data_IF_040486731719
#
_entry.id   IF_040486731719
#
_cell.length_a   1.000
_cell.length_b   1.000
_cell.length_c   1.000
_cell.angle_alpha   90.00
_cell.angle_beta   90.00
_cell.angle_gamma   90.00
#
_symmetry.space_group_name_H-M   'P 1'
#
loop_
_entity.id
_entity.type
_entity.pdbx_description
1 polymer ?
#
# COMPACT_ATOMS: atom_id res chain seq x y z
N UNK A 1 7.52 21.28 -0.24
CA UNK A 1 6.19 20.23 0.15
C UNK A 1 7.41 18.61 0.52
N UNK A 2 6.42 18.47 1.70
CA UNK A 2 7.13 16.94 2.35
C UNK A 2 6.73 15.83 1.57
N UNK A 3 7.64 15.41 1.02
CA UNK A 3 7.26 13.74 0.42
C UNK A 3 6.13 12.79 0.71
N UNK A 4 4.68 12.86 0.73
CA UNK A 4 3.90 12.37 0.67
C UNK A 4 4.44 10.61 0.90
N UNK A 5 4.34 10.30 2.22
CA UNK A 5 4.15 8.94 2.87
C UNK A 5 3.48 7.94 2.20
N UNK A 6 3.53 7.09 1.43
CA UNK A 6 2.93 6.29 1.28
C UNK A 6 2.47 4.99 1.76
N UNK A 7 3.41 4.78 2.55
CA UNK A 7 3.17 3.33 3.40
C UNK A 7 4.81 3.26 4.29
N UNK A 8 4.60 3.17 5.55
CA UNK A 8 5.66 3.21 6.21
C UNK A 8 5.36 1.82 7.17
N UNK A 9 6.67 0.63 7.68
CA UNK A 9 6.14 -0.45 8.78
C UNK A 9 7.86 -1.26 8.40
N UNK A 10 7.64 -1.92 9.51
CA UNK A 10 8.59 -2.89 9.81
C UNK A 10 8.63 -3.75 8.54
N UNK A 11 10.36 -4.07 7.92
CA UNK A 11 10.97 -5.16 7.32
C UNK A 11 12.10 -5.81 7.90
N UNK A 12 12.72 -6.61 7.42
CA UNK A 12 14.01 -7.64 7.42
C UNK A 12 14.50 -7.66 6.47
N UNK A 13 15.64 -6.56 6.54
CA UNK A 13 16.51 -6.30 5.61
C UNK A 13 17.90 -6.83 5.43
N UNK A 14 18.13 -7.35 4.41
CA UNK A 14 19.67 -7.81 4.01
C UNK A 14 20.24 -6.87 3.76
N UNK A 15 21.83 -6.88 5.15
CA UNK A 15 22.47 -6.01 5.12
C UNK A 15 24.10 -6.28 4.10
N UNK A 16 24.72 -5.49 3.16
CA UNK A 16 25.60 -5.52 2.35
C UNK A 16 26.38 -5.47 2.47
N UNK A 17 27.27 -5.87 3.81
CA UNK A 17 28.59 -6.39 4.21
C UNK A 17 28.99 -7.73 4.85
N UNK A 18 27.86 -8.18 5.62
CA UNK A 18 27.52 -9.41 6.34
C UNK A 18 26.79 -10.43 6.24
N UNK A 19 26.31 -10.21 4.98
CA UNK A 19 24.59 -11.24 4.66
C UNK A 19 23.39 -11.09 5.83
N UNK A 20 24.00 -10.60 6.58
CA UNK A 20 22.86 -10.41 7.87
C UNK A 20 21.81 -9.75 7.75
N UNK A 21 20.93 -10.31 8.06
CA UNK A 21 19.03 -9.74 8.08
C UNK A 21 18.97 -9.25 9.54
N UNK A 22 18.44 -7.85 9.22
CA UNK A 22 18.12 -6.98 10.43
C UNK A 22 17.05 -6.48 10.23
N UNK A 23 15.92 -6.32 11.21
CA UNK A 23 14.65 -5.40 11.31
C UNK A 23 14.89 -3.77 10.89
N UNK A 24 14.52 -3.33 9.76
CA UNK A 24 14.71 -2.00 9.68
C UNK A 24 13.00 -1.53 9.33
N UNK A 25 12.85 0.04 10.45
CA UNK A 25 11.51 0.54 9.76
C UNK A 25 11.85 0.97 8.43
N UNK A 26 10.70 1.10 7.76
CA UNK A 26 10.97 1.32 6.02
C UNK A 26 9.78 2.35 6.04
N UNK A 27 9.91 3.20 4.91
CA UNK A 27 9.27 4.89 4.96
C UNK A 27 9.34 4.31 3.09
N UNK A 28 8.06 4.41 2.45
CA UNK A 28 7.92 4.18 1.12
C UNK A 28 7.37 5.87 0.51
N UNK A 29 8.04 6.62 0.04
CA UNK A 29 7.12 7.70 -0.52
C UNK A 29 7.67 8.08 -2.37
N UNK A 30 7.22 8.52 -2.71
CA UNK A 30 6.79 9.60 -4.17
C UNK A 30 7.72 8.78 -5.12
N UNK A 31 9.55 8.92 -4.60
CA UNK A 31 10.34 9.14 -5.02
C UNK A 31 11.23 8.30 -4.95
N UNK A 32 11.12 7.45 -3.38
CA UNK A 32 12.18 6.96 -3.14
C UNK A 32 11.52 5.86 -1.66
N UNK A 33 12.15 4.95 -1.23
CA UNK A 33 11.89 4.35 -0.32
C UNK A 33 13.53 4.56 0.45
N UNK A 34 12.96 5.02 1.67
CA UNK A 34 14.05 5.06 3.00
C UNK A 34 13.64 3.93 4.03
N UNK A 35 14.66 3.93 4.72
CA UNK A 35 14.96 2.45 5.60
C UNK A 35 15.91 2.98 7.41
N UNK A 36 15.64 2.74 8.08
CA UNK A 36 15.77 3.51 9.73
C UNK A 36 16.23 2.49 10.44
N UNK A 37 16.95 2.50 11.57
CA UNK A 37 17.14 1.27 12.51
C UNK A 37 16.19 1.47 13.23
N UNK A 38 15.73 2.08 13.68
CA UNK A 38 13.89 2.37 14.46
C UNK A 38 13.01 3.02 13.86
N UNK A 39 11.89 3.58 13.91
CA UNK A 39 10.68 4.34 13.99
C UNK A 39 11.15 5.72 14.51
N UNK A 40 11.44 5.96 15.45
CA UNK A 40 12.23 7.38 16.27
C UNK A 40 13.28 7.93 15.53
N UNK A 41 14.21 7.27 14.77
CA UNK A 41 15.33 7.59 14.54
C UNK A 41 15.13 8.52 13.24
N UNK A 42 15.26 9.39 13.42
CA UNK A 42 15.44 10.73 12.33
C UNK A 42 16.03 11.05 11.70
N UNK A 43 17.53 10.39 11.17
CA UNK A 43 17.95 9.71 10.19
C UNK A 43 18.18 8.83 8.92
N UNK A 44 17.88 8.24 8.14
CA UNK A 44 17.90 7.18 7.21
C UNK A 44 19.14 6.60 7.48
N UNK A 45 19.08 5.27 7.86
CA UNK A 45 20.14 4.78 7.28
C UNK A 45 20.97 4.66 5.62
N UNK A 46 19.88 4.34 4.97
CA UNK A 46 19.85 4.72 3.41
C UNK A 46 18.60 5.17 2.86
N UNK A 47 18.56 5.31 1.57
CA UNK A 47 17.60 6.02 0.70
C UNK A 47 17.83 4.95 -0.53
N UNK A 48 16.80 4.44 -1.45
CA UNK A 48 16.56 3.83 -2.43
C UNK A 48 15.43 4.01 -3.25
N UNK A 49 16.02 4.88 -4.54
CA UNK A 49 15.57 5.71 -5.36
C UNK A 49 14.85 4.82 -6.50
N UNK A 50 13.27 5.12 -6.61
CA UNK A 50 12.49 4.10 -7.44
C UNK A 50 12.62 4.55 -8.63
N UNK A 51 13.14 5.35 -9.54
CA UNK A 51 13.50 6.05 -10.14
C UNK A 51 14.40 5.18 -11.32
N UNK A 52 13.49 4.33 -12.23
CA UNK A 52 14.58 3.48 -12.89
C UNK A 52 14.76 1.62 -12.09
N UNK A 53 14.02 1.74 -11.36
CA UNK A 53 13.98 0.85 -10.41
C UNK A 53 13.17 -0.51 -10.64
N UNK A 54 13.69 -1.84 -10.70
CA UNK A 54 12.55 -3.12 -10.73
C UNK A 54 12.40 -3.74 -10.09
N UNK A 55 10.89 -4.42 -9.41
CA UNK A 55 10.87 -4.96 -8.32
C UNK A 55 10.71 -6.40 -8.76
N UNK A 56 11.29 -7.37 -8.57
CA UNK A 56 10.99 -8.68 -8.21
C UNK A 56 10.50 -9.53 -7.17
N UNK A 57 9.10 -10.12 -7.23
CA UNK A 57 8.22 -10.55 -6.23
C UNK A 57 7.77 -12.33 -6.60
N UNK A 58 8.09 -13.27 -6.05
CA UNK A 58 8.73 -13.60 -4.98
C UNK A 58 9.89 -13.77 -5.78
N UNK A 59 11.01 -13.42 -5.04
CA UNK A 59 12.32 -13.48 -4.90
C UNK A 59 13.02 -15.06 -4.59
N UNK A 60 13.19 -15.82 -5.51
CA UNK A 60 14.21 -17.22 -5.96
C UNK A 60 15.68 -17.28 -5.30
N UNK A 61 15.95 -15.87 -5.20
CA UNK A 61 17.73 -16.16 -4.56
C UNK A 61 18.08 -16.59 -3.23
N UNK A 62 16.92 -17.07 -2.52
CA UNK A 62 16.74 -17.48 -1.10
C UNK A 62 16.17 -18.73 -0.96
N UNK A 63 16.63 -20.11 -1.19
CA UNK A 63 16.05 -21.23 -0.83
C UNK A 63 15.05 -21.22 0.56
N UNK A 64 15.94 -21.10 1.48
CA UNK A 64 15.48 -21.44 2.65
C UNK A 64 14.68 -19.86 3.56
N UNK A 65 14.88 -19.05 3.06
CA UNK A 65 13.62 -17.74 3.31
C UNK A 65 12.46 -17.27 2.01
N UNK A 66 11.44 -17.87 2.62
CA UNK A 66 10.32 -17.37 2.05
C UNK A 66 9.68 -15.39 2.46
N UNK A 67 9.26 -15.17 1.56
CA UNK A 67 8.40 -13.49 1.82
C UNK A 67 9.55 -13.24 1.19
N UNK A 68 10.35 -12.97 0.12
CA UNK A 68 11.62 -12.40 0.26
C UNK A 68 11.31 -11.72 -1.64
N UNK A 69 11.04 -9.99 -1.37
CA UNK A 69 11.21 -9.09 -2.62
C UNK A 69 12.56 -8.44 -2.83
N UNK A 70 12.98 -8.13 -4.07
CA UNK A 70 14.14 -7.63 -4.49
C UNK A 70 13.58 -6.01 -5.01
N UNK A 71 14.71 -5.41 -5.04
CA UNK A 71 14.33 -4.17 -5.51
C UNK A 71 15.66 -3.90 -5.78
N UNK A 72 15.70 -3.79 -7.15
CA UNK A 72 16.92 -3.66 -7.93
C UNK A 72 17.05 -2.03 -8.65
N UNK A 73 17.96 -0.87 -8.52
CA UNK A 73 17.75 0.59 -8.51
C UNK A 73 18.27 0.32 -10.11
N UNK A 74 18.07 1.36 -10.56
CA UNK A 74 18.72 2.25 -12.26
C UNK A 74 20.41 1.42 -12.43
N UNK A 75 20.70 2.00 -11.53
CA UNK A 75 22.35 1.58 -11.47
C UNK A 75 22.89 0.45 -10.86
N UNK A 76 21.86 -0.60 -11.00
CA UNK A 76 22.05 -2.23 -10.69
C UNK A 76 22.03 -2.68 -9.41
N UNK A 77 21.84 -1.49 -8.70
CA UNK A 77 21.97 -2.11 -7.19
C UNK A 77 20.87 -2.98 -6.51
N UNK A 78 20.94 -4.14 -6.33
CA UNK A 78 20.10 -5.22 -5.47
C UNK A 78 20.08 -4.69 -4.01
N UNK A 79 18.83 -4.72 -3.94
CA UNK A 79 18.49 -4.59 -2.35
C UNK A 79 16.80 -5.63 -1.87
N UNK A 80 17.13 -6.60 -0.82
CA UNK A 80 16.51 -7.55 -0.35
C UNK A 80 15.50 -7.17 1.15
N UNK A 81 14.14 -7.76 1.18
CA UNK A 81 13.68 -7.04 1.90
C UNK A 81 12.88 -8.46 2.08
N UNK A 82 12.47 -8.93 3.57
CA UNK A 82 11.57 -9.85 3.93
C UNK A 82 10.67 -9.10 4.33
N UNK A 83 9.20 -9.56 4.20
CA UNK A 83 8.22 -9.50 4.80
C UNK A 83 7.69 -10.65 5.81
N UNK A 84 6.77 -10.29 7.22
CA UNK A 84 6.67 -10.92 7.78
C UNK A 84 5.38 -11.80 7.92
N UNK A 85 4.58 -11.71 6.51
CA UNK A 85 3.18 -12.33 6.63
C UNK A 85 2.85 -11.96 5.08
N UNK A 86 2.49 -13.08 4.21
CA UNK A 86 2.20 -13.03 2.33
C UNK A 86 1.09 -11.93 2.43
N UNK A 87 0.23 -11.35 3.46
CA UNK A 87 -0.20 -9.83 2.95
C UNK A 87 0.62 -8.56 3.11
N UNK A 88 1.44 -8.76 4.26
CA UNK A 88 2.53 -7.47 3.75
C UNK A 88 3.43 -7.21 2.75
N UNK A 89 3.86 -8.52 2.33
CA UNK A 89 4.42 -8.47 1.04
C UNK A 89 3.43 -8.11 -0.19
N UNK A 90 2.18 -8.84 -0.15
CA UNK A 90 1.49 -8.37 -1.58
C UNK A 90 0.85 -6.64 -1.58
N UNK A 91 1.01 -6.20 -0.26
CA UNK A 91 0.94 -4.66 -0.27
C UNK A 91 2.24 -3.76 -0.66
N UNK A 92 3.23 -4.15 0.00
CA UNK A 92 4.34 -3.51 -0.04
C UNK A 92 4.47 -3.47 -1.31
N UNK A 93 4.50 -4.58 -2.63
CA UNK A 93 4.92 -5.17 -3.36
C UNK A 93 3.69 -4.27 -4.69
N UNK A 94 3.03 -4.03 -4.27
CA UNK A 94 1.85 -3.42 -4.89
C UNK A 94 2.24 -1.87 -4.83
N UNK A 95 2.25 -1.46 -3.70
CA UNK A 95 2.78 0.08 -2.99
C UNK A 95 3.72 0.75 -3.77
N UNK A 96 5.02 -0.54 -3.81
CA UNK A 96 6.34 -0.10 -5.01
C UNK A 96 6.59 -0.37 -6.08
N UNK A 97 5.30 -1.19 -6.81
CA UNK A 97 5.44 -1.37 -8.28
C UNK A 97 4.81 -0.11 -8.46
N UNK A 98 3.53 0.50 -8.09
CA UNK A 98 2.90 1.06 -8.31
C UNK A 98 3.58 2.53 -8.37
N UNK A 99 4.31 3.14 -7.11
CA UNK A 99 5.20 4.45 -6.85
C UNK A 99 6.17 4.32 -8.67
N UNK A 100 6.82 3.13 -8.83
CA UNK A 100 7.80 3.03 -9.97
C UNK A 100 7.01 3.26 -11.25
N UNK A 101 5.84 3.17 -11.24
CA UNK A 101 4.70 2.87 -12.47
C UNK A 101 4.16 4.18 -12.36
N UNK A 102 4.29 5.31 -12.11
CA UNK A 102 3.85 6.73 -11.71
C UNK A 102 5.11 7.17 -11.34
N UNK A 103 6.10 7.07 -11.63
CA UNK A 103 7.40 7.74 -11.71
C UNK A 103 8.03 7.75 -13.39
N UNK A 104 7.46 6.32 -13.71
CA UNK A 104 7.66 6.36 -15.04
C UNK A 104 7.05 7.71 -15.97
N UNK A 105 5.61 7.39 -15.38
CA UNK A 105 4.53 8.14 -16.39
C UNK A 105 4.56 9.45 -16.13
N UNK A 106 5.83 10.23 -15.37
CA UNK A 106 5.54 11.56 -15.17
C UNK A 106 4.17 11.92 -14.18
N UNK A 107 3.84 10.73 -13.42
CA UNK A 107 2.80 11.13 -12.88
C UNK A 107 3.02 10.94 -11.02
N UNK A 108 2.59 11.95 -10.47
CA UNK A 108 2.45 11.59 -8.67
C UNK A 108 1.49 10.37 -8.34
N UNK A 109 1.91 9.71 -7.40
CA UNK A 109 1.58 8.80 -6.69
C UNK A 109 0.53 9.01 -5.73
N UNK A 110 -1.03 8.84 -6.51
CA UNK A 110 -2.15 9.12 -5.74
C UNK A 110 -2.98 7.83 -5.10
N UNK A 111 -2.76 7.58 -4.07
CA UNK A 111 -3.25 6.23 -3.19
C UNK A 111 -5.24 6.79 -3.98
N UNK A 112 -5.53 5.42 -4.64
CA UNK A 112 -7.05 5.66 -4.79
C UNK A 112 -7.80 5.82 -3.04
N UNK A 113 -8.01 7.15 -3.00
CA UNK A 113 -8.53 7.23 -1.53
C UNK A 113 -9.92 6.80 -1.59
N UNK A 114 -9.81 5.75 -0.41
CA UNK A 114 -11.21 5.49 -0.11
C UNK A 114 -11.66 6.57 0.82
N UNK A 115 -11.54 7.58 1.25
CA UNK A 115 -12.26 8.98 1.78
C UNK A 115 -13.04 9.23 1.29
N UNK A 116 -12.93 9.51 -0.83
CA UNK A 116 -14.07 9.31 -1.37
C UNK A 116 -14.96 8.27 -1.21
N UNK A 117 -15.06 6.67 -1.11
CA UNK A 117 -16.12 6.25 -0.73
C UNK A 117 -16.75 6.21 0.58
N UNK A 118 -15.91 6.67 1.73
CA UNK A 118 -17.11 7.16 3.28
C UNK A 118 -17.46 8.22 3.27
N UNK A 119 -17.39 9.51 2.87
CA UNK A 119 -18.15 9.97 2.66
C UNK A 119 -19.43 9.87 2.43
N UNK A 120 -20.08 9.10 3.32
CA UNK A 120 -21.87 9.37 2.91
C UNK A 120 -22.53 10.37 2.61
N UNK A 121 -23.45 10.91 1.83
CA UNK A 121 -23.88 12.23 1.33
C UNK A 121 -24.31 13.00 3.13
N UNK A 122 -24.12 14.20 3.16
CA UNK A 122 -25.00 14.44 4.46
C UNK A 122 -26.81 14.50 4.52
N UNK A 123 -27.17 13.93 3.36
CA UNK A 123 -28.50 12.88 3.50
C UNK A 123 -29.17 11.90 4.37
N UNK A 124 -27.76 10.90 4.79
CA UNK A 124 -27.61 9.97 4.83
C UNK A 124 -27.98 9.62 6.38
N UNK A 125 -29.30 9.74 6.76
CA UNK A 125 -30.14 9.27 8.42
C UNK A 125 -29.30 8.26 9.35
N UNK A 126 -27.50 8.10 9.31
CA UNK A 126 -26.88 7.37 10.36
C UNK A 126 -27.99 6.25 11.43
N UNK A 127 -28.69 6.95 12.47
CA UNK A 127 -29.69 6.24 13.27
C UNK A 127 -30.53 5.82 12.82
N UNK A 128 -31.52 6.08 11.37
CA UNK A 128 -32.64 5.50 10.77
C UNK A 128 -31.55 3.84 10.33
N UNK A 129 -30.52 4.19 9.63
CA UNK A 129 -30.02 3.11 8.75
C UNK A 129 -29.44 2.32 9.73
N UNK A 130 -28.92 2.62 11.03
CA UNK A 130 -28.60 1.50 12.24
C UNK A 130 -30.10 0.78 12.86
N UNK A 131 -30.95 1.48 13.07
CA UNK A 131 -32.42 1.14 13.19
C UNK A 131 -32.62 0.11 11.85
N UNK A 132 -32.69 -0.09 11.09
CA UNK A 132 -33.29 -0.65 9.94
C UNK A 132 -32.18 -2.46 10.27
N UNK A 133 -30.40 -1.81 9.82
CA UNK A 133 -29.54 -3.13 10.04
C UNK A 133 -29.62 -3.87 11.00
N UNK A 134 -30.70 -3.45 12.43
CA UNK A 134 -30.85 -4.38 13.64
C UNK A 134 -31.99 -5.24 13.43
N UNK A 135 -32.67 -5.28 12.76
CA UNK A 135 -34.50 -5.43 12.01
C UNK A 135 -34.28 -6.71 11.65
N UNK A 136 -34.08 -8.03 12.15
CA UNK A 136 -33.82 -9.15 11.31
C UNK A 136 -34.65 -9.94 10.64
N UNK A 137 -36.29 -9.00 10.50
CA UNK A 137 -37.09 -9.41 9.86
C UNK A 137 -37.43 -8.53 8.13
N UNK A 138 -36.95 -6.95 8.34
CA UNK A 138 -36.94 -6.52 7.56
C UNK A 138 -35.66 -5.79 6.59
N UNK A 139 -34.64 -6.10 7.31
CA UNK A 139 -33.33 -5.75 7.13
C UNK A 139 -33.21 -3.95 6.35
N UNK A 140 -31.92 -4.38 5.28
CA UNK A 140 -32.08 -3.07 4.25
C UNK A 140 -32.31 -3.64 2.88
N UNK A 141 -32.94 -3.52 2.56
CA UNK A 141 -33.63 -4.14 1.51
C UNK A 141 -32.78 -3.44 0.00
N UNK A 142 -31.65 -4.29 -0.44
CA UNK A 142 -31.13 -3.64 -1.83
C UNK A 142 -31.78 -3.03 -3.01
N UNK A 143 -31.25 -2.19 -3.80
CA UNK A 143 -32.46 -1.51 -4.74
C UNK A 143 -31.29 -0.90 -5.69
N UNK A 144 -32.27 -0.71 -6.98
CA UNK A 144 -31.49 -1.14 -7.95
C UNK A 144 -31.46 0.32 -8.49
N UNK A 145 -30.60 1.63 -9.01
CA UNK A 145 -30.60 2.95 -8.76
C UNK A 145 -30.49 2.89 -10.47
N UNK A 146 -31.16 3.89 -11.29
CA UNK A 146 -31.28 4.23 -12.79
C UNK A 146 -30.60 5.25 -13.02
N UNK A 147 -29.61 6.58 -13.29
CA UNK A 147 -29.17 7.16 -13.05
C UNK A 147 -27.82 7.32 -14.20
N UNK A 148 -28.35 8.63 -15.44
CA UNK A 148 -27.84 9.04 -16.61
C UNK A 148 -27.70 7.74 -17.41
N UNK A 149 -28.70 6.55 -17.41
CA UNK A 149 -28.61 5.50 -18.44
C UNK A 149 -28.00 4.65 -17.65
N UNK A 150 -27.40 4.50 -16.68
CA UNK A 150 -26.50 3.29 -16.04
C UNK A 150 -27.10 3.06 -14.95
N UNK A 151 -26.78 1.51 -14.50
CA UNK A 151 -27.89 0.43 -13.36
C UNK A 151 -26.67 0.71 -12.42
N UNK A 152 -27.27 0.83 -11.56
CA UNK A 152 -26.25 0.52 -10.05
C UNK A 152 -27.01 -0.35 -9.33
N UNK A 153 -26.51 -1.50 -8.86
CA UNK A 153 -27.21 -2.59 -8.11
C UNK A 153 -26.39 -2.47 -6.87
N UNK A 154 -27.38 -3.19 -6.25
CA UNK A 154 -26.82 -3.43 -4.25
C UNK A 154 -27.10 -2.00 -3.57
N UNK A 155 -27.80 -0.96 -4.17
CA UNK A 155 -28.07 0.84 -3.68
C UNK A 155 -28.82 0.54 -2.52
N UNK A 156 -28.48 1.38 -1.49
CA UNK A 156 -29.26 1.28 -0.23
C UNK A 156 -29.63 2.96 -0.35
N UNK A 157 -30.88 3.44 -0.20
CA UNK A 157 -31.21 5.16 0.15
C UNK A 157 -31.11 5.02 1.29
N UNK A 158 -30.03 6.41 2.46
CA UNK A 158 -30.16 6.39 3.59
C UNK A 158 -30.80 7.46 3.82
#
# INVERSE_FOLDING_TARGET
MEPQEIREGYLVKKGTVLNSWKAVWVVLSEDGMEFFKRKTDRSPKGMIPLKGAALVSPCQDFCKRMLVFKLTTDKKQDHFFQASHVEEREFWVKDIKRAITCLQGGKRFARKSTRRSIRLAETINLNELYALLKDQDDGVNELTLEQENRVFNHCFTG
#
